data_IF_378459351759
#
_entry.id   IF_378459351759
#
_cell.length_a   1.000
_cell.length_b   1.000
_cell.length_c   1.000
_cell.angle_alpha   90.00
_cell.angle_beta   90.00
_cell.angle_gamma   90.00
#
_symmetry.space_group_name_H-M   'P 1'
#
loop_
_entity.id
_entity.type
_entity.pdbx_description
1 polymer ?
#
# COMPACT_ATOMS: atom_id res chain seq x y z
N UNK A 1 57.42 -22.18 -43.10
CA UNK A 1 56.58 -22.51 -41.92
C UNK A 1 55.37 -23.18 -42.40
N UNK A 2 55.01 -24.83 -42.23
CA UNK A 2 54.14 -25.16 -42.55
C UNK A 2 53.17 -25.00 -42.19
N UNK A 3 51.97 -24.94 -43.14
CA UNK A 3 50.14 -24.22 -42.82
C UNK A 3 49.27 -25.72 -42.02
N UNK A 4 49.87 -26.86 -42.25
CA UNK A 4 48.76 -27.80 -41.32
C UNK A 4 49.37 -28.08 -39.84
N UNK A 5 50.45 -27.43 -39.33
CA UNK A 5 50.20 -27.48 -38.34
C UNK A 5 49.47 -26.60 -37.36
N UNK A 6 48.89 -25.13 -37.78
CA UNK A 6 47.98 -23.73 -37.59
C UNK A 6 46.24 -24.73 -37.53
N UNK A 7 46.14 -25.61 -38.17
CA UNK A 7 44.62 -25.87 -37.95
C UNK A 7 44.17 -27.08 -37.02
N UNK A 8 45.13 -28.00 -36.63
CA UNK A 8 45.04 -28.87 -35.42
C UNK A 8 44.77 -28.16 -34.53
N UNK A 9 45.61 -26.87 -34.21
CA UNK A 9 46.22 -26.52 -32.73
C UNK A 9 44.31 -25.23 -32.60
N UNK A 10 43.62 -24.97 -33.89
CA UNK A 10 42.15 -24.48 -33.81
C UNK A 10 41.33 -25.07 -33.48
N UNK A 11 41.29 -26.37 -34.20
CA UNK A 11 40.05 -27.36 -33.75
C UNK A 11 40.30 -27.90 -32.65
N UNK A 12 41.62 -28.26 -31.54
CA UNK A 12 41.67 -28.89 -30.30
C UNK A 12 41.06 -27.68 -29.26
N UNK A 13 41.46 -26.44 -29.71
CA UNK A 13 41.02 -25.65 -28.96
C UNK A 13 39.39 -25.26 -28.73
N UNK A 14 38.68 -25.16 -29.90
CA UNK A 14 37.47 -25.07 -30.39
C UNK A 14 36.64 -26.67 -29.50
N UNK A 15 37.13 -27.55 -29.71
CA UNK A 15 36.34 -28.85 -28.73
C UNK A 15 36.85 -28.62 -27.22
N UNK A 16 38.19 -28.45 -27.04
CA UNK A 16 37.67 -28.29 -25.51
C UNK A 16 36.97 -27.16 -24.77
N UNK A 17 36.65 -25.79 -25.35
CA UNK A 17 35.94 -25.01 -25.04
C UNK A 17 34.27 -25.12 -25.32
N UNK A 18 34.02 -26.07 -26.54
CA UNK A 18 32.84 -26.73 -26.36
C UNK A 18 32.74 -27.96 -25.11
N UNK A 19 33.47 -28.41 -24.67
CA UNK A 19 33.17 -29.33 -23.44
C UNK A 19 33.28 -28.96 -21.94
N UNK A 20 33.83 -27.52 -21.77
CA UNK A 20 33.68 -26.99 -20.72
C UNK A 20 32.64 -25.85 -20.78
N UNK A 21 31.74 -25.68 -22.26
CA UNK A 21 30.60 -25.21 -21.98
C UNK A 21 29.08 -26.18 -21.66
N UNK A 22 29.36 -27.79 -22.08
CA UNK A 22 28.66 -28.30 -21.97
C UNK A 22 28.96 -28.92 -19.93
N UNK A 23 29.73 -28.56 -19.48
CA UNK A 23 30.20 -29.13 -18.53
C UNK A 23 29.73 -28.42 -17.45
N UNK A 24 29.23 -26.84 -17.75
CA UNK A 24 28.31 -26.13 -16.90
C UNK A 24 26.99 -25.82 -17.81
N UNK A 25 25.97 -26.83 -17.84
CA UNK A 25 25.37 -26.70 -18.01
C UNK A 25 24.28 -28.50 -17.01
N UNK A 26 25.19 -28.29 -16.07
CA UNK A 26 23.67 -29.91 -15.05
C UNK A 26 24.39 -28.95 -14.13
N UNK A 27 24.12 -27.86 -13.55
CA UNK A 27 23.92 -27.39 -12.28
C UNK A 27 22.39 -26.97 -12.30
N UNK A 28 21.55 -27.30 -12.17
CA UNK A 28 20.71 -26.82 -11.70
C UNK A 28 20.41 -25.68 -10.94
N UNK A 29 20.17 -24.72 -11.84
CA UNK A 29 19.91 -23.54 -10.85
C UNK A 29 19.01 -24.15 -9.53
N UNK A 30 19.18 -24.18 -8.42
CA UNK A 30 18.39 -24.52 -7.45
C UNK A 30 18.48 -22.38 -7.00
N UNK A 31 17.34 -22.15 -7.84
CA UNK A 31 16.99 -21.47 -8.00
C UNK A 31 16.09 -21.00 -6.11
N UNK A 32 16.96 -20.33 -5.57
CA UNK A 32 16.46 -20.35 -3.85
C UNK A 32 14.95 -18.80 -4.30
N UNK A 33 14.18 -19.66 -5.00
CA UNK A 33 13.19 -18.94 -5.08
C UNK A 33 12.23 -19.70 -4.14
N UNK A 34 11.83 -18.50 -3.00
CA UNK A 34 10.82 -18.75 -2.51
C UNK A 34 10.09 -19.80 -1.45
N UNK A 35 11.36 -20.07 -0.72
CA UNK A 35 11.20 -20.93 0.65
C UNK A 35 10.32 -20.09 1.79
N UNK A 36 11.28 -18.72 1.90
CA UNK A 36 10.72 -17.68 2.74
C UNK A 36 9.20 -17.25 2.95
N UNK A 37 9.29 -16.95 1.36
CA UNK A 37 8.06 -15.89 1.46
C UNK A 37 6.67 -17.10 1.01
N UNK A 38 7.23 -18.09 0.68
CA UNK A 38 5.84 -19.39 0.64
C UNK A 38 5.42 -19.54 1.97
N UNK A 39 6.53 -19.58 3.30
CA UNK A 39 6.42 -20.14 4.20
C UNK A 39 5.89 -19.04 5.10
N UNK A 40 6.30 -17.37 4.89
CA UNK A 40 5.45 -16.46 5.61
C UNK A 40 4.14 -16.25 5.19
N UNK A 41 3.88 -16.67 3.83
CA UNK A 41 2.37 -16.36 3.35
C UNK A 41 1.63 -17.61 3.93
N UNK A 42 2.06 -18.76 3.94
CA UNK A 42 1.54 -19.56 4.18
C UNK A 42 1.68 -19.68 6.44
N UNK A 43 2.19 -19.10 6.78
CA UNK A 43 1.94 -18.36 8.17
C UNK A 43 1.57 -17.31 8.62
N UNK A 44 0.93 -16.67 7.53
CA UNK A 44 -0.01 -15.57 7.71
C UNK A 44 -1.69 -16.07 7.09
N UNK A 45 -1.45 -16.64 6.24
CA UNK A 45 -3.13 -17.53 5.89
C UNK A 45 -3.42 -18.56 7.15
N UNK A 46 -2.35 -19.45 7.80
CA UNK A 46 -2.59 -20.12 9.07
C UNK A 46 -3.17 -19.55 10.38
N UNK A 47 -2.70 -18.11 10.20
CA UNK A 47 -3.38 -17.20 11.86
C UNK A 47 -4.39 -16.30 11.70
N UNK A 48 -5.08 -15.93 10.10
CA UNK A 48 -6.04 -15.33 9.83
C UNK A 48 -7.35 -16.33 10.15
N UNK A 49 -8.55 -16.27 11.21
CA UNK A 49 -9.43 -17.31 11.37
C UNK A 49 -10.77 -16.45 10.56
N UNK A 50 -10.60 -15.20 9.37
CA UNK A 50 -11.63 -14.70 8.61
C UNK A 50 -12.56 -13.62 9.51
N UNK A 51 -12.44 -14.26 11.25
CA UNK A 51 -12.84 -12.78 11.74
C UNK A 51 -12.29 -11.49 12.20
N UNK A 52 -13.44 -10.53 12.28
CA UNK A 52 -12.69 -9.33 12.35
C UNK A 52 -11.97 -8.86 13.82
N UNK A 53 -11.93 -9.50 15.48
CA UNK A 53 -11.11 -9.42 16.17
C UNK A 53 -9.76 -10.01 16.10
N UNK A 54 -9.58 -10.60 15.13
CA UNK A 54 -8.24 -11.04 14.55
C UNK A 54 -7.43 -10.07 13.62
N UNK A 55 -8.02 -9.39 12.75
CA UNK A 55 -7.37 -8.38 11.95
C UNK A 55 -6.47 -7.31 12.44
N UNK A 56 -6.44 -7.13 13.77
CA UNK A 56 -6.00 -6.16 14.69
C UNK A 56 -5.25 -6.67 15.80
N UNK A 57 -5.18 -8.10 15.85
CA UNK A 57 -4.99 -8.55 17.13
C UNK A 57 -3.37 -8.19 17.72
N UNK A 58 -2.33 -8.17 16.52
CA UNK A 58 -0.94 -8.11 17.24
C UNK A 58 -0.29 -7.41 15.45
N UNK A 59 0.88 -7.13 15.95
CA UNK A 59 1.70 -6.60 14.45
C UNK A 59 2.19 -7.79 13.76
N UNK A 60 1.86 -8.58 13.53
CA UNK A 60 1.52 -10.04 12.50
C UNK A 60 0.25 -10.13 12.06
N UNK A 61 -0.75 -9.84 12.35
CA UNK A 61 -2.07 -9.30 12.12
C UNK A 61 -2.20 -9.23 11.13
N UNK A 62 -2.68 -10.01 9.63
CA UNK A 62 -3.55 -9.44 8.44
C UNK A 62 -3.71 -8.13 8.10
N UNK A 63 -4.65 -7.86 9.31
CA UNK A 63 -4.86 -5.98 9.04
C UNK A 63 -3.49 -5.05 9.26
N UNK A 64 -2.77 -5.68 10.09
CA UNK A 64 -1.64 -4.85 10.36
C UNK A 64 -0.45 -4.95 8.58
N UNK A 65 -0.45 -6.22 8.65
CA UNK A 65 0.34 -6.99 7.08
C UNK A 65 -0.37 -5.60 5.82
N UNK A 66 -1.67 -5.75 6.16
CA UNK A 66 -2.72 -4.72 4.53
C UNK A 66 -2.21 -3.62 5.02
N UNK A 67 -2.17 -3.23 5.87
CA UNK A 67 -2.06 -1.35 6.14
C UNK A 67 -0.07 -1.32 5.79
N UNK A 68 0.60 -2.48 6.30
CA UNK A 68 2.35 -1.88 5.94
C UNK A 68 2.28 -2.23 4.53
N UNK A 69 1.39 -2.84 3.75
CA UNK A 69 1.58 -2.86 1.90
C UNK A 69 1.08 -1.25 1.74
N UNK A 70 -0.20 -1.20 1.99
CA UNK A 70 -0.66 0.40 1.60
C UNK A 70 0.11 0.97 2.00
N UNK A 71 0.61 1.27 2.92
CA UNK A 71 2.20 2.69 3.11
C UNK A 71 3.13 2.36 2.23
N UNK A 72 3.16 0.98 1.79
CA UNK A 72 4.83 0.32 0.81
C UNK A 72 5.80 0.03 1.81
N UNK A 73 5.75 0.20 3.20
CA UNK A 73 6.61 -0.40 4.01
C UNK A 73 6.92 -1.69 4.61
N UNK A 74 5.69 -2.78 3.36
CA UNK A 74 5.75 -4.08 3.35
C UNK A 74 5.80 -4.43 1.83
N UNK A 75 6.52 -5.58 1.81
CA UNK A 75 5.60 -6.76 0.63
C UNK A 75 4.95 -7.42 1.04
N UNK A 76 3.86 -8.02 0.39
CA UNK A 76 3.16 -8.90 0.69
C UNK A 76 2.94 -10.24 1.40
N UNK A 77 4.81 -10.44 1.40
CA UNK A 77 5.19 -11.65 2.28
C UNK A 77 5.14 -10.92 3.33
N UNK A 78 4.91 -9.86 4.19
CA UNK A 78 6.11 -9.43 5.17
C UNK A 78 6.77 -8.68 5.12
N UNK A 79 8.05 -8.97 4.24
CA UNK A 79 9.44 -8.74 4.22
C UNK A 79 9.35 -6.82 4.56
N UNK A 80 9.98 -6.34 5.16
CA UNK A 80 10.12 -4.87 5.43
C UNK A 80 10.74 -4.10 4.13
N UNK A 81 10.30 -3.24 3.76
CA UNK A 81 10.90 -2.42 2.45
C UNK A 81 12.01 -1.55 2.93
N UNK A 82 12.65 -0.72 2.29
CA UNK A 82 13.45 0.27 3.05
C UNK A 82 12.45 1.67 3.85
N UNK A 83 11.66 1.58 3.16
CA UNK A 83 10.27 2.94 3.59
C UNK A 83 10.03 2.55 5.51
N UNK A 84 10.13 1.34 5.90
CA UNK A 84 9.47 0.74 7.11
C UNK A 84 10.76 1.42 7.98
N UNK A 85 11.83 1.50 7.96
CA UNK A 85 12.98 1.54 8.58
C UNK A 85 13.04 3.11 8.66
N UNK A 86 13.00 4.28 7.78
CA UNK A 86 12.71 5.60 7.38
C UNK A 86 12.46 6.31 6.39
N UNK A 87 11.59 6.87 6.04
CA UNK A 87 11.64 7.75 5.54
C UNK A 87 10.44 8.84 5.29
N UNK A 88 11.04 10.20 4.90
CA UNK A 88 10.18 11.29 5.04
C UNK A 88 9.33 11.67 3.55
N UNK A 89 8.08 12.20 4.40
CA UNK A 89 6.74 12.14 4.56
C UNK A 89 6.74 13.63 3.18
N UNK A 90 6.22 13.06 1.91
CA UNK A 90 6.15 14.54 0.68
C UNK A 90 5.40 15.40 1.03
N UNK A 91 4.20 15.34 1.99
CA UNK A 91 2.97 16.04 2.19
C UNK A 91 3.30 16.52 3.49
N UNK A 92 4.37 16.57 4.55
CA UNK A 92 4.68 17.36 5.20
C UNK A 92 6.30 17.72 5.62
N UNK A 93 7.05 16.42 5.16
CA UNK A 93 8.80 16.49 5.58
C UNK A 93 9.07 15.91 7.18
N UNK A 94 7.42 15.32 7.76
CA UNK A 94 8.42 14.15 9.00
C UNK A 94 8.94 13.02 8.59
N UNK A 95 9.62 12.62 9.25
CA UNK A 95 10.38 10.87 9.32
C UNK A 95 9.31 9.98 9.25
N UNK A 96 8.74 9.07 8.92
CA UNK A 96 8.03 7.96 9.34
C UNK A 96 8.55 6.78 9.74
N UNK A 97 8.38 5.59 10.50
CA UNK A 97 9.02 4.96 10.77
C UNK A 97 7.79 3.80 11.11
N UNK A 98 8.35 2.17 11.00
CA UNK A 98 7.39 1.65 10.53
C UNK A 98 6.44 1.11 10.37
N UNK A 99 5.44 0.10 10.61
CA UNK A 99 4.60 -0.51 9.51
C UNK A 99 3.29 0.51 8.81
N UNK A 100 2.83 0.94 10.03
CA UNK A 100 1.94 1.98 9.82
C UNK A 100 2.81 4.12 9.25
N UNK A 101 4.00 4.02 8.70
CA UNK A 101 4.22 5.12 8.88
C UNK A 101 4.20 6.27 10.19
N UNK A 102 4.47 5.81 11.35
CA UNK A 102 4.62 6.27 12.56
C UNK A 102 5.46 7.72 12.29
N UNK A 103 4.94 8.60 12.55
CA UNK A 103 5.47 10.16 12.48
C UNK A 103 6.15 10.76 13.33
N UNK A 104 7.15 9.79 14.07
CA UNK A 104 8.42 9.91 15.28
C UNK A 104 7.60 10.14 16.74
N UNK A 105 6.20 9.64 16.81
CA UNK A 105 5.46 9.35 18.09
C UNK A 105 5.93 8.13 18.65
N UNK A 106 6.86 6.90 18.24
CA UNK A 106 7.66 5.91 18.92
C UNK A 106 9.09 6.14 18.97
N UNK A 107 9.44 7.79 18.24
CA UNK A 107 10.64 8.07 19.05
C UNK A 107 11.74 7.17 17.38
N UNK A 108 12.82 7.01 17.84
CA UNK A 108 13.87 6.01 17.29
C UNK A 108 13.79 4.92 17.26
N UNK A 109 12.63 4.72 18.06
CA UNK A 109 12.33 2.87 18.06
C UNK A 109 11.57 2.41 17.36
N UNK A 110 11.52 1.10 16.94
CA UNK A 110 10.70 0.68 15.58
C UNK A 110 9.84 0.10 16.37
N UNK A 111 10.53 -0.88 17.36
CA UNK A 111 9.34 -1.53 17.90
C UNK A 111 8.09 -0.64 18.79
N UNK A 112 8.97 0.62 19.17
CA UNK A 112 7.85 1.67 20.21
C UNK A 112 7.11 2.12 19.00
N UNK A 113 7.49 2.37 17.46
CA UNK A 113 6.28 3.13 16.46
C UNK A 113 5.26 1.90 16.33
N UNK A 114 5.79 0.58 16.22
CA UNK A 114 4.86 -0.70 15.51
C UNK A 114 3.68 -0.69 16.40
N UNK A 115 4.57 -0.40 18.16
CA UNK A 115 3.52 -1.00 19.09
C UNK A 115 2.61 0.33 19.03
N UNK A 116 2.85 1.57 18.82
CA UNK A 116 2.17 2.88 19.40
C UNK A 116 0.96 2.99 18.22
N UNK A 117 1.55 2.47 16.43
CA UNK A 117 0.33 2.15 15.57
C UNK A 117 -1.03 1.10 16.26
N UNK A 118 -0.36 0.04 16.39
CA UNK A 118 -1.44 -0.97 16.51
C UNK A 118 -2.26 -0.64 17.78
N UNK A 119 -1.73 0.29 18.72
CA UNK A 119 -2.28 0.22 19.77
C UNK A 119 -3.16 1.73 19.31
N UNK A 120 -2.99 2.36 19.44
CA UNK A 120 -4.03 4.06 18.03
C UNK A 120 -4.43 2.95 17.16
N UNK A 121 -4.86 2.37 16.68
CA UNK A 121 -5.68 1.50 15.45
C UNK A 121 -6.67 0.74 16.27
N UNK A 122 -6.02 -0.21 17.42
CA UNK A 122 -7.11 -0.64 18.27
C UNK A 122 -7.89 0.01 19.05
N UNK A 123 -7.37 1.49 19.47
CA UNK A 123 -8.30 2.50 20.21
C UNK A 123 -9.52 2.90 19.45
N UNK A 124 -9.78 2.43 18.10
CA UNK A 124 -10.08 3.06 16.86
C UNK A 124 -11.24 2.15 16.70
N UNK A 125 -11.14 0.65 16.89
CA UNK A 125 -11.91 0.22 16.07
C UNK A 125 -13.58 -0.12 16.89
N UNK A 126 -13.32 0.12 18.08
CA UNK A 126 -15.28 0.02 18.06
C UNK A 126 -15.64 0.85 18.07
N UNK A 127 -15.63 2.15 17.48
CA UNK A 127 -15.65 3.35 17.30
C UNK A 127 -15.93 2.90 15.23
N UNK A 128 -14.93 2.42 14.42
CA UNK A 128 -15.58 2.32 13.29
C UNK A 128 -16.08 0.78 13.31
N UNK A 129 -16.84 -0.07 14.19
CA UNK A 129 -17.72 -1.11 13.77
C UNK A 129 -18.81 -0.41 14.49
N UNK A 130 -18.76 0.83 15.37
CA UNK A 130 -20.11 1.30 15.54
C UNK A 130 -20.64 1.94 14.16
N UNK A 131 -19.75 2.82 13.66
CA UNK A 131 -20.09 3.66 12.14
C UNK A 131 -20.65 3.01 11.11
N UNK A 132 -19.78 1.85 10.97
CA UNK A 132 -20.72 0.75 10.02
C UNK A 132 -21.90 0.21 10.31
N UNK A 133 -22.35 -0.41 11.67
CA UNK A 133 -22.90 -0.59 11.92
C UNK A 133 -24.46 0.15 11.87
N UNK A 134 -24.57 1.73 12.37
CA UNK A 134 -25.23 2.57 12.31
C UNK A 134 -26.13 2.91 10.52
N UNK A 135 -24.75 2.37 9.58
CA UNK A 135 -25.50 2.59 8.34
C UNK A 135 -25.92 1.19 7.89
N UNK A 136 -26.20 0.15 8.70
CA UNK A 136 -26.66 -0.84 8.14
C UNK A 136 -25.53 -2.18 7.78
N UNK A 137 -23.99 -1.49 7.93
CA UNK A 137 -22.78 -2.88 7.65
C UNK A 137 -22.89 -3.37 8.36
N UNK A 138 -22.59 -4.63 8.55
CA UNK A 138 -22.08 -5.63 9.19
C UNK A 138 -20.63 -5.51 9.18
N UNK A 139 -19.63 -4.99 10.00
CA UNK A 139 -18.13 -5.48 9.26
C UNK A 139 -17.52 -6.95 9.16
N UNK A 140 -17.85 -8.14 9.48
CA UNK A 140 -17.65 -9.08 9.48
C UNK A 140 -18.10 -9.74 8.13
N UNK A 141 -19.07 -9.07 7.57
CA UNK A 141 -19.51 -9.19 5.89
C UNK A 141 -18.54 -8.30 5.18
N UNK A 142 -18.12 -7.32 5.64
CA UNK A 142 -17.47 -6.48 5.11
C UNK A 142 -15.61 -6.43 5.66
N UNK A 143 -15.01 -7.10 5.47
CA UNK A 143 -13.55 -7.04 5.97
C UNK A 143 -12.49 -6.30 5.32
N UNK A 144 -12.74 -6.48 3.62
CA UNK A 144 -12.11 -5.65 2.82
C UNK A 144 -11.78 -4.45 3.43
N UNK A 145 -13.13 -3.82 3.55
CA UNK A 145 -13.62 -2.69 3.80
C UNK A 145 -13.49 -1.84 4.73
N UNK A 146 -13.77 -2.87 6.09
CA UNK A 146 -13.01 -3.19 6.98
C UNK A 146 -11.65 -2.36 7.56
N UNK A 147 -10.70 -2.84 6.70
CA UNK A 147 -9.52 -2.56 6.93
C UNK A 147 -9.10 -1.41 6.03
N UNK A 148 -10.01 -0.63 5.22
CA UNK A 148 -9.73 0.57 4.35
C UNK A 148 -9.87 1.37 5.00
N UNK A 149 -11.20 1.24 5.90
CA UNK A 149 -11.81 2.29 6.89
C UNK A 149 -10.36 2.68 7.95
N UNK A 150 -9.82 1.43 8.44
CA UNK A 150 -9.28 1.52 8.99
C UNK A 150 -7.46 2.03 9.09
N UNK A 151 -7.38 1.91 7.86
CA UNK A 151 -5.88 1.89 6.92
C UNK A 151 -6.27 4.17 6.53
N UNK A 152 -7.57 4.52 6.56
CA UNK A 152 -7.88 6.08 6.40
C UNK A 152 -7.73 6.49 7.67
N UNK A 153 -8.10 5.76 8.78
CA UNK A 153 -7.79 6.48 9.99
C UNK A 153 -6.64 6.39 10.58
N UNK A 154 -5.52 5.81 9.85
CA UNK A 154 -3.73 5.56 9.97
C UNK A 154 -3.50 7.12 8.80
N UNK A 155 -4.52 7.27 8.27
CA UNK A 155 -3.83 8.21 6.61
C UNK A 155 -3.94 9.76 6.69
N UNK A 156 -4.98 10.14 7.14
CA UNK A 156 -5.91 10.91 6.99
C UNK A 156 -6.88 11.44 8.47
N UNK A 157 -7.43 12.72 9.28
CA UNK A 157 -7.73 13.08 10.32
C UNK A 157 -8.97 11.64 10.45
N UNK A 158 -9.49 12.05 11.91
CA UNK A 158 -10.58 10.77 12.53
C UNK A 158 -11.75 11.57 11.19
N UNK A 159 -12.22 12.51 11.13
CA UNK A 159 -13.16 13.06 10.12
C UNK A 159 -13.25 11.95 8.60
N UNK A 160 -12.36 11.67 8.23
CA UNK A 160 -12.13 10.84 6.90
C UNK A 160 -12.87 9.54 7.54
N UNK A 161 -12.01 8.58 8.41
CA UNK A 161 -12.43 8.04 8.86
C UNK A 161 -13.88 7.44 9.23
N UNK A 162 -14.40 8.45 9.99
CA UNK A 162 -15.78 8.88 10.05
C UNK A 162 -17.14 8.49 8.98
N UNK A 163 -16.48 9.28 8.30
CA UNK A 163 -16.89 9.13 6.85
C UNK A 163 -17.24 8.71 6.04
N UNK A 164 -16.26 7.47 6.06
CA UNK A 164 -15.80 6.25 4.79
C UNK A 164 -17.57 5.36 4.98
N UNK A 165 -17.81 4.83 6.75
CA UNK A 165 -18.83 3.97 6.28
C UNK A 165 -20.46 4.69 5.61
N UNK A 166 -20.50 5.58 5.86
CA UNK A 166 -21.64 6.18 5.05
C UNK A 166 -21.35 6.80 3.61
N UNK A 167 -20.39 6.71 3.66
CA UNK A 167 -20.35 7.04 1.78
C UNK A 167 -20.15 5.40 1.06
N UNK A 168 -19.57 4.56 2.24
CA UNK A 168 -19.56 3.00 1.42
C UNK A 168 -20.93 2.52 1.33
N UNK A 169 -21.62 3.36 2.02
CA UNK A 169 -23.49 2.47 1.80
C UNK A 169 -23.54 3.20 0.48
N UNK A 170 -23.31 4.22 0.78
CA UNK A 170 -23.87 5.40 -0.43
C UNK A 170 -23.70 4.64 -2.33
N UNK A 171 -22.29 4.09 -1.85
CA UNK A 171 -21.54 3.54 -3.21
C UNK A 171 -22.55 2.18 -3.34
N UNK A 172 -22.78 1.20 -2.50
CA UNK A 172 -23.29 0.47 -2.49
C UNK A 172 -24.43 0.57 -3.15
N UNK A 173 -25.30 1.43 -2.24
CA UNK A 173 -26.76 2.05 -3.20
C UNK A 173 -26.25 2.64 -4.25
N UNK A 174 -25.38 2.90 -5.29
CA UNK A 174 -25.48 3.16 -6.66
C UNK A 174 -25.26 2.01 -7.25
N UNK A 175 -25.18 1.05 -6.64
CA UNK A 175 -25.08 -0.02 -7.40
C UNK A 175 -23.56 -0.72 -7.47
N UNK A 176 -22.57 0.12 -6.94
CA UNK A 176 -21.05 -0.12 -7.25
C UNK A 176 -20.77 -1.48 -6.25
N UNK A 177 -19.91 -2.23 -6.35
CA UNK A 177 -19.55 -3.40 -5.81
C UNK A 177 -18.24 -3.58 -5.72
N UNK A 178 -17.35 -3.95 -4.68
CA UNK A 178 -15.99 -4.51 -4.53
C UNK A 178 -15.11 -3.43 -4.19
N UNK A 179 -13.78 -3.51 -5.00
CA UNK A 179 -12.73 -2.71 -5.22
C UNK A 179 -13.39 -1.26 -5.74
N UNK A 180 -14.65 -1.15 -6.44
CA UNK A 180 -15.13 0.30 -7.15
C UNK A 180 -15.47 1.29 -5.71
N UNK A 181 -16.84 0.22 -5.45
CA UNK A 181 -17.46 0.87 -4.03
C UNK A 181 -16.44 1.15 -2.78
N UNK A 182 -15.57 0.40 -2.94
CA UNK A 182 -14.42 1.23 -1.91
C UNK A 182 -13.89 2.52 -2.09
N UNK A 183 -13.19 2.36 -3.33
CA UNK A 183 -12.29 3.56 -3.77
C UNK A 183 -13.23 4.41 -3.98
N UNK A 184 -14.40 4.32 -4.27
CA UNK A 184 -15.45 5.53 -4.14
C UNK A 184 -15.80 6.36 -3.17
N UNK A 185 -15.72 5.23 -2.23
CA UNK A 185 -16.20 5.59 -0.43
C UNK A 185 -15.06 5.89 0.22
N UNK A 186 -13.63 5.86 -0.48
CA UNK A 186 -12.57 6.25 0.10
C UNK A 186 -12.27 7.65 -0.53
N UNK A 187 -12.40 7.67 -1.43
CA UNK A 187 -11.89 9.59 -2.15
C UNK A 187 -13.48 10.20 -1.46
N UNK A 188 -14.89 10.04 -1.52
CA UNK A 188 -15.89 10.76 -0.93
C UNK A 188 -16.06 10.80 0.51
N UNK A 189 -15.26 10.44 1.27
CA UNK A 189 -14.85 10.26 2.82
C UNK A 189 -14.23 11.93 3.18
N UNK A 190 -13.15 11.82 2.18
CA UNK A 190 -12.87 13.44 2.46
C UNK A 190 -13.97 14.42 1.80
N UNK A 191 -15.09 14.52 1.94
CA UNK A 191 -15.87 15.20 1.82
C UNK A 191 -16.27 16.06 2.90
N UNK A 192 -16.38 17.45 3.22
CA UNK A 192 -16.36 18.11 4.40
C UNK A 192 -18.12 18.56 4.48
N UNK A 193 -18.58 19.24 5.24
CA UNK A 193 -19.71 20.11 5.36
C UNK A 193 -20.33 20.56 4.83
N UNK A 194 -19.13 21.68 3.68
CA UNK A 194 -19.61 22.45 2.56
C UNK A 194 -19.82 21.41 1.42
N UNK A 195 -19.85 20.41 1.45
CA UNK A 195 -20.09 19.43 -0.04
C UNK A 195 -18.84 19.38 -0.66
N UNK A 196 -17.70 19.99 -0.58
CA UNK A 196 -16.34 20.33 -0.81
C UNK A 196 -15.42 19.03 -0.23
N UNK A 197 -14.49 18.77 -1.38
CA UNK A 197 -13.12 17.31 -0.86
C UNK A 197 -12.53 18.18 -0.40
N UNK A 198 -11.60 18.05 0.67
CA UNK A 198 -10.59 18.39 1.90
C UNK A 198 -9.77 17.46 2.05
N UNK A 199 -8.43 17.67 1.36
CA UNK A 199 -7.47 16.46 1.42
C UNK A 199 -5.98 17.45 1.32
N UNK A 200 -6.16 18.43 1.46
CA UNK A 200 -4.96 19.48 1.97
C UNK A 200 -5.22 20.94 1.71
N UNK A 201 -4.04 21.84 1.12
CA UNK A 201 -4.62 22.86 0.48
C UNK A 201 -2.73 23.53 -0.76
N UNK A 202 -3.50 24.40 -1.55
CA UNK A 202 -2.19 24.73 -2.37
C UNK A 202 -2.51 26.72 -2.43
N UNK A 203 -1.41 26.56 -2.55
CA UNK A 203 -1.12 28.37 -2.53
C UNK A 203 -0.03 28.44 -3.37
N UNK A 204 -0.27 28.85 -4.97
CA UNK A 204 0.88 28.45 -6.03
C UNK A 204 1.72 30.36 -5.44
N UNK A 205 1.07 31.35 -5.43
CA UNK A 205 1.64 32.36 -5.36
C UNK A 205 2.68 32.37 -4.27
N UNK A 206 2.80 31.63 -2.88
CA UNK A 206 3.14 31.91 -1.93
C UNK A 206 4.24 30.30 -1.98
N UNK A 207 3.67 29.54 -3.20
CA UNK A 207 4.84 28.53 -3.26
C UNK A 207 4.15 27.28 -1.88
N UNK A 208 2.88 27.06 -1.68
CA UNK A 208 2.37 26.31 -0.49
C UNK A 208 1.61 25.45 -0.96
N UNK A 209 2.56 23.85 -1.21
CA UNK A 209 1.91 22.87 -1.27
C UNK A 209 1.45 21.92 -0.23
N UNK A 210 0.40 21.57 0.67
CA UNK A 210 0.45 21.11 1.68
C UNK A 210 -0.50 19.59 1.51
N UNK A 211 -0.44 18.90 2.14
CA UNK A 211 -1.44 17.19 2.14
C UNK A 211 -1.56 16.80 0.84
N UNK A 212 -2.16 15.97 0.25
CA UNK A 212 -2.43 15.52 -1.35
C UNK A 212 -2.64 16.16 -2.28
N UNK A 213 -3.41 17.50 -1.98
CA UNK A 213 -3.26 18.45 -3.09
C UNK A 213 -1.84 18.91 -3.30
N UNK A 214 -1.35 19.44 -2.27
CA UNK A 214 -0.24 19.70 -2.85
C UNK A 214 0.95 18.78 -2.99
N UNK A 215 0.69 17.67 -2.70
CA UNK A 215 1.93 16.42 -3.81
C UNK A 215 1.20 16.39 -4.99
N UNK A 216 -0.14 16.29 -5.23
CA UNK A 216 -0.64 16.27 -7.01
C UNK A 216 -0.31 17.51 -7.68
N UNK A 217 -0.60 18.58 -6.79
CA UNK A 217 -0.12 20.10 -7.61
C UNK A 217 1.34 20.23 -7.56
N UNK A 218 2.73 19.49 -6.89
CA UNK A 218 3.73 19.72 -7.31
C UNK A 218 4.12 19.24 -8.57
N UNK A 219 5.09 20.54 -9.30
CA UNK A 219 4.95 20.57 -10.86
C UNK A 219 6.68 18.88 -10.58
N UNK A 220 7.39 19.05 -9.31
CA UNK A 220 8.35 17.69 -9.53
C UNK A 220 7.48 16.74 -9.90
N UNK A 221 6.30 15.98 -9.36
CA UNK A 221 5.96 15.17 -9.20
C UNK A 221 4.91 14.19 -10.97
N UNK A 222 5.74 14.08 -11.41
CA UNK A 222 5.16 14.03 -13.05
C UNK A 222 4.55 12.76 -12.65
N UNK A 223 4.14 11.78 -11.94
CA UNK A 223 3.18 11.06 -11.84
C UNK A 223 1.82 11.37 -11.76
N UNK A 224 1.57 12.42 -10.94
CA UNK A 224 0.03 13.03 -10.74
C UNK A 224 0.19 13.96 -11.95
N UNK A 225 1.19 15.13 -12.31
CA UNK A 225 0.67 15.97 -13.20
C UNK A 225 0.48 15.67 -14.56
N UNK A 226 1.45 14.68 -14.71
CA UNK A 226 0.73 13.92 -16.34
C UNK A 226 -0.82 13.18 -16.11
N UNK A 227 -1.38 12.85 -14.92
CA UNK A 227 -2.88 12.38 -14.99
C UNK A 227 -3.47 13.08 -14.43
N UNK A 228 -3.35 14.47 -14.29
CA UNK A 228 -3.99 15.29 -14.05
C UNK A 228 -4.19 16.17 -14.93
N UNK A 229 -3.23 16.56 -15.86
CA UNK A 229 -3.55 17.72 -17.06
C UNK A 229 -4.33 17.74 -17.56
N UNK A 230 -5.44 17.12 -17.21
CA UNK A 230 -6.99 17.13 -18.61
C UNK A 230 -7.96 17.94 -17.51
N UNK A 231 -7.80 18.21 -16.36
CA UNK A 231 -8.53 18.93 -15.67
C UNK A 231 -7.98 20.19 -15.07
N UNK A 232 -8.78 21.68 -15.05
CA UNK A 232 -8.44 22.81 -14.64
C UNK A 232 -7.90 22.38 -12.91
N UNK A 233 -6.85 22.78 -12.38
CA UNK A 233 -6.45 22.73 -10.88
C UNK A 233 -7.17 23.10 -10.30
N UNK A 234 -7.58 22.20 -9.03
CA UNK A 234 -8.30 22.29 -7.93
C UNK A 234 -10.06 22.30 -8.31
N UNK A 235 -10.30 22.24 -9.59
CA UNK A 235 -11.86 21.86 -9.72
C UNK A 235 -12.54 20.31 -9.57
N UNK A 236 -13.61 20.44 -9.39
CA UNK A 236 -14.23 19.17 -8.10
C UNK A 236 -13.25 17.78 -9.08
N UNK A 237 -13.31 17.81 -10.81
CA UNK A 237 -13.03 16.60 -11.38
C UNK A 237 -11.21 16.41 -11.05
N UNK A 238 -10.59 17.57 -10.80
CA UNK A 238 -9.42 17.63 -10.36
C UNK A 238 -9.31 16.65 -9.19
N UNK A 239 -9.86 17.65 -7.88
CA UNK A 239 -9.89 17.13 -6.44
C UNK A 239 -10.00 15.95 -6.41
N UNK A 240 -11.14 15.14 -7.22
CA UNK A 240 -11.28 13.84 -6.80
C UNK A 240 -10.48 13.17 -7.55
N UNK A 241 -10.14 13.07 -8.46
CA UNK A 241 -9.08 12.65 -9.44
C UNK A 241 -7.73 12.13 -8.55
N UNK A 242 -7.24 13.42 -8.23
CA UNK A 242 -6.18 13.72 -7.51
C UNK A 242 -6.14 12.88 -6.05
N UNK A 243 -7.35 12.71 -5.26
CA UNK A 243 -7.69 11.69 -4.13
C UNK A 243 -7.20 10.46 -4.62
N UNK A 244 -8.51 9.82 -5.77
CA UNK A 244 -7.99 8.73 -5.95
C UNK A 244 -7.23 8.04 -6.74
N UNK A 245 -6.42 8.46 -7.48
CA UNK A 245 -4.88 8.34 -8.08
C UNK A 245 -4.19 7.64 -6.79
N UNK A 246 -4.00 8.52 -5.59
CA UNK A 246 -3.88 8.45 -4.15
C UNK A 246 -4.33 6.94 -3.77
N UNK A 247 -5.59 7.09 -3.67
CA UNK A 247 -6.84 6.17 -2.62
C UNK A 247 -6.55 4.76 -3.66
N UNK A 248 -6.64 4.68 -4.64
CA UNK A 248 -6.53 3.46 -5.86
C UNK A 248 -5.21 2.97 -5.62
N UNK A 249 -3.97 3.39 -5.51
CA UNK A 249 -2.98 2.51 -5.22
C UNK A 249 -3.46 1.94 -3.36
N UNK A 250 -3.44 2.24 -2.34
CA UNK A 250 -3.91 1.79 -1.37
C UNK A 250 -4.90 0.65 -1.20
N UNK A 251 -6.00 1.00 -1.91
CA UNK A 251 -7.22 -0.51 -2.06
C UNK A 251 -6.48 -1.32 -2.99
N UNK A 252 -5.52 -0.98 -3.97
CA UNK A 252 -5.31 -2.36 -4.38
C UNK A 252 -4.02 -3.26 -3.54
N UNK A 253 -3.23 -2.43 -3.02
CA UNK A 253 -2.39 -2.85 -1.72
C UNK A 253 -3.15 -3.84 -1.14
N UNK A 254 -4.18 -3.16 -0.19
CA UNK A 254 -5.22 -3.98 0.66
C UNK A 254 -5.58 -5.30 -0.07
N UNK A 255 -6.21 -5.43 -1.37
CA UNK A 255 -6.65 -5.89 -1.78
C UNK A 255 -6.36 -7.11 -1.91
N UNK A 256 -4.52 -7.14 -2.62
CA UNK A 256 -3.55 -7.79 -2.87
C UNK A 256 -3.43 -9.12 -1.58
N UNK A 257 -3.39 -8.24 -0.64
CA UNK A 257 -3.16 -9.38 0.81
C UNK A 257 -4.26 -10.06 0.96
N UNK A 258 -5.61 -9.91 0.79
CA UNK A 258 -6.54 -9.96 1.36
C UNK A 258 -7.12 -11.72 -0.21
N UNK A 259 -6.13 -11.15 -1.50
CA UNK A 259 -6.53 -12.17 -2.48
C UNK A 259 -5.75 -13.52 -2.40
N UNK A 260 -4.64 -13.09 -1.44
CA UNK A 260 -3.54 -14.36 -1.03
C UNK A 260 -4.05 -15.44 0.07
N UNK A 261 -4.90 -14.39 0.59
CA UNK A 261 -5.42 -15.30 2.03
C UNK A 261 -6.58 -15.80 1.99
N UNK A 262 -7.57 -15.55 1.25
CA UNK A 262 -8.75 -16.20 0.25
C UNK A 262 -8.94 -16.98 -0.96
#
# INVERSE_FOLDING_TARGET
MNRQSLGIVWDLFSTLLLTIVSALVVGTPTIKLVSSSVESILGLSSSYSGRLDSLFANNSSVGVLAICVAEGNCQIDGSKTQNYFQNIDPGNGLINRGWCSDQGRGGSNLANADTGCLRRIQSRIPRLIERMKRVGLNPEHYLEAFVNVTDLWNQASPRVSDAFPTAYRTALNQGLEGHEAILWARVEAFRDASGELSAGNINIERGVYRGLFGICANPQNTYYQSRLQTYPLMSERWRWSCIALDQKRRVKAIQSVFTIIY
#
